data_IF_223893344488
#
_entry.id   IF_223893344488
#
_cell.length_a   1.000
_cell.length_b   1.000
_cell.length_c   1.000
_cell.angle_alpha   90.00
_cell.angle_beta   90.00
_cell.angle_gamma   90.00
#
_symmetry.space_group_name_H-M   'P 1'
#
loop_
_entity.id
_entity.type
_entity.pdbx_description
1 polymer ?
#
# COMPACT_ATOMS: atom_id res chain seq x y z
N UNK A 1 -25.53 57.09 -44.11
CA UNK A 1 -25.83 55.48 -44.46
C UNK A 1 -24.53 55.04 -44.45
N UNK A 2 -23.84 54.69 -43.40
CA UNK A 2 -22.49 53.64 -43.75
C UNK A 2 -22.39 52.11 -44.26
N UNK A 3 -22.10 52.31 -45.18
CA UNK A 3 -21.66 50.49 -46.07
C UNK A 3 -20.72 49.92 -45.07
N UNK A 4 -21.01 48.55 -43.99
CA UNK A 4 -20.37 48.08 -43.71
C UNK A 4 -19.25 46.90 -44.31
N UNK A 5 -18.31 46.83 -43.96
CA UNK A 5 -17.25 45.71 -44.71
C UNK A 5 -17.81 44.48 -44.44
N UNK A 6 -18.58 43.71 -45.43
CA UNK A 6 -18.33 41.88 -45.45
C UNK A 6 -16.94 41.41 -44.57
N UNK A 7 -17.41 41.22 -43.20
CA UNK A 7 -16.03 40.18 -42.70
C UNK A 7 -16.55 38.84 -43.64
N UNK A 8 -15.50 38.36 -44.62
CA UNK A 8 -15.25 36.76 -45.04
C UNK A 8 -14.62 36.31 -44.26
N UNK A 9 -15.02 35.52 -42.95
CA UNK A 9 -14.62 34.76 -42.33
C UNK A 9 -13.47 33.65 -43.82
N UNK A 10 -12.44 33.50 -42.95
CA UNK A 10 -11.45 32.40 -43.71
C UNK A 10 -11.88 31.18 -43.77
N UNK A 11 -11.46 30.12 -44.76
CA UNK A 11 -12.23 29.09 -44.84
C UNK A 11 -11.26 27.77 -43.79
N UNK A 12 -11.86 27.26 -42.82
CA UNK A 12 -11.05 26.53 -42.21
C UNK A 12 -10.55 25.73 -42.82
N UNK A 13 -8.72 25.84 -43.12
CA UNK A 13 -7.86 25.56 -43.77
C UNK A 13 -7.76 23.97 -43.19
N UNK A 14 -8.35 22.90 -43.14
CA UNK A 14 -7.88 21.47 -42.91
C UNK A 14 -6.92 21.42 -43.16
N UNK A 15 -5.78 21.38 -42.67
CA UNK A 15 -4.48 21.04 -42.29
C UNK A 15 -4.68 19.35 -43.49
N UNK A 16 -3.55 19.35 -44.40
CA UNK A 16 -3.90 18.07 -45.34
C UNK A 16 -3.53 16.99 -44.29
N UNK A 17 -3.58 15.58 -44.15
CA UNK A 17 -3.39 14.36 -43.17
C UNK A 17 -1.90 14.47 -43.59
N UNK A 18 -1.37 14.23 -42.06
CA UNK A 18 0.35 14.29 -41.49
C UNK A 18 0.05 12.81 -41.11
N UNK A 19 0.97 12.09 -41.60
CA UNK A 19 1.39 10.84 -40.76
C UNK A 19 2.04 11.21 -39.65
N UNK A 20 2.99 12.28 -39.15
CA UNK A 20 3.53 12.47 -38.12
C UNK A 20 1.48 12.81 -36.89
N UNK A 21 0.60 14.04 -37.52
CA UNK A 21 -0.35 13.55 -37.16
C UNK A 21 -0.85 12.25 -36.44
N UNK A 22 -0.97 11.34 -37.28
CA UNK A 22 -1.28 10.05 -37.35
C UNK A 22 -0.85 9.28 -36.29
N UNK A 23 0.94 9.05 -36.29
CA UNK A 23 1.53 8.86 -35.47
C UNK A 23 1.51 9.17 -34.17
N UNK A 24 1.38 10.59 -33.61
CA UNK A 24 1.10 11.35 -32.66
C UNK A 24 -0.09 11.21 -32.17
N UNK A 25 -1.16 10.65 -32.81
CA UNK A 25 -2.25 10.29 -32.29
C UNK A 25 -2.58 8.79 -31.63
N UNK A 26 -2.00 8.44 -32.49
CA UNK A 26 -1.74 6.62 -31.94
C UNK A 26 -1.01 6.77 -30.79
N UNK A 27 0.18 7.32 -30.69
CA UNK A 27 0.78 7.57 -29.32
C UNK A 27 -0.03 7.78 -28.02
N UNK A 28 -0.77 8.82 -28.90
CA UNK A 28 -1.12 9.81 -27.56
C UNK A 28 -2.53 8.63 -27.03
N UNK A 29 -3.37 7.98 -27.80
CA UNK A 29 -4.37 7.08 -27.30
C UNK A 29 -3.78 5.63 -26.50
N UNK A 30 -2.54 5.22 -26.96
CA UNK A 30 -1.70 4.56 -26.24
C UNK A 30 -1.65 4.86 -24.74
N UNK A 31 -0.98 6.03 -24.98
CA UNK A 31 -0.57 6.42 -23.29
C UNK A 31 -1.63 6.37 -22.41
N UNK A 32 -2.73 7.27 -23.09
CA UNK A 32 -3.82 7.28 -22.04
C UNK A 32 -4.25 6.22 -21.74
N UNK A 33 -3.94 5.01 -22.18
CA UNK A 33 -4.56 3.72 -22.40
C UNK A 33 -3.31 2.86 -20.76
N UNK A 34 -2.48 2.98 -20.89
CA UNK A 34 -1.50 3.32 -19.94
C UNK A 34 -1.71 3.37 -18.87
N UNK A 35 -2.33 5.21 -18.77
CA UNK A 35 -2.71 6.22 -17.84
C UNK A 35 -3.92 5.06 -16.69
N UNK A 36 -4.65 4.95 -18.06
CA UNK A 36 -6.05 4.45 -16.85
C UNK A 36 -5.30 3.02 -16.36
N UNK A 37 -4.97 2.35 -17.23
CA UNK A 37 -4.34 1.05 -16.30
C UNK A 37 -3.02 1.48 -14.90
N UNK A 38 -2.87 2.32 -15.06
CA UNK A 38 -2.05 3.06 -13.65
C UNK A 38 -2.97 2.88 -12.97
N UNK A 39 -3.70 4.65 -12.94
CA UNK A 39 -5.07 4.68 -11.96
C UNK A 39 -5.68 3.76 -11.52
N UNK A 40 -6.11 2.53 -12.02
CA UNK A 40 -6.32 1.00 -11.78
C UNK A 40 -5.72 0.23 -11.03
N UNK A 41 -4.59 0.07 -11.49
CA UNK A 41 -3.02 -0.30 -10.17
C UNK A 41 -3.02 0.13 -9.42
N UNK A 42 -3.22 2.02 -8.76
CA UNK A 42 -3.16 2.13 -7.90
C UNK A 42 -4.32 1.86 -6.78
N UNK A 43 -5.13 2.24 -7.02
CA UNK A 43 -6.60 1.49 -6.62
C UNK A 43 -6.47 0.25 -5.94
N UNK A 44 -6.52 -0.69 -6.67
CA UNK A 44 -6.38 -2.29 -6.32
C UNK A 44 -4.84 -2.70 -5.26
N UNK A 45 -4.11 -1.61 -5.58
CA UNK A 45 -3.03 -1.46 -4.84
C UNK A 45 -3.13 -0.98 -3.28
N UNK A 46 -4.16 0.08 -3.15
CA UNK A 46 -4.22 0.63 -1.92
C UNK A 46 -5.90 0.21 -1.16
N UNK A 47 -6.69 -0.79 -1.72
CA UNK A 47 -7.64 -1.36 -1.51
C UNK A 47 -7.18 -2.99 -1.23
N UNK A 48 -6.41 -3.21 -2.00
CA UNK A 48 -5.85 -4.79 -1.75
C UNK A 48 -4.45 -4.94 -0.86
N UNK A 49 -3.65 -3.67 -0.73
CA UNK A 49 -3.03 -4.04 -0.09
C UNK A 49 -2.45 -2.86 0.93
N UNK A 50 -2.59 -1.90 0.83
CA UNK A 50 -2.15 -0.60 1.79
C UNK A 50 -2.71 -0.86 3.09
N UNK A 51 -4.13 -0.88 2.84
CA UNK A 51 -5.49 -0.48 4.21
C UNK A 51 -5.75 -2.10 4.85
N UNK A 52 -5.21 -3.17 4.31
CA UNK A 52 -4.98 -4.47 4.82
C UNK A 52 -3.50 -4.46 5.94
N UNK A 53 -2.76 -4.12 5.22
CA UNK A 53 -1.33 -4.06 5.85
C UNK A 53 -1.25 -2.79 6.91
N UNK A 54 -1.54 -1.66 6.92
CA UNK A 54 -1.85 -0.70 7.83
C UNK A 54 -2.75 -1.43 8.87
N UNK A 55 -3.66 -2.26 8.93
CA UNK A 55 -4.55 -2.70 9.80
C UNK A 55 -3.69 -3.51 10.70
N UNK A 56 -3.22 -4.69 9.79
CA UNK A 56 -2.06 -5.77 10.29
C UNK A 56 -1.34 -4.80 11.05
N UNK A 57 -0.16 -3.08 10.36
CA UNK A 57 0.27 -2.89 11.46
C UNK A 57 -0.08 -2.74 13.30
N UNK A 58 -1.23 -2.45 13.09
CA UNK A 58 -1.99 -2.12 14.58
C UNK A 58 -1.88 -3.57 15.61
N UNK A 59 -2.04 -4.43 14.56
CA UNK A 59 -2.24 -6.15 15.54
C UNK A 59 -0.95 -5.84 15.76
N UNK A 60 0.22 -5.89 14.80
CA UNK A 60 1.84 -6.13 15.56
C UNK A 60 2.08 -5.46 17.10
N UNK A 61 1.52 -4.01 16.50
CA UNK A 61 1.53 -2.93 17.73
C UNK A 61 0.95 -3.09 19.19
N UNK A 62 -0.13 -3.97 18.92
CA UNK A 62 -1.05 -4.06 20.34
C UNK A 62 0.17 -5.55 21.00
N UNK A 63 0.69 -6.41 19.75
CA UNK A 63 1.22 -7.61 20.69
C UNK A 63 2.73 -6.87 21.18
N UNK A 64 3.14 -6.09 20.62
CA UNK A 64 4.46 -4.91 21.33
C UNK A 64 4.00 -4.33 22.78
N UNK A 65 2.97 -4.23 22.12
CA UNK A 65 2.47 -2.66 23.72
C UNK A 65 2.48 -4.37 25.31
N UNK A 66 1.53 -5.20 24.44
CA UNK A 66 1.03 -6.32 25.47
C UNK A 66 2.59 -7.28 26.00
N UNK A 67 3.09 -7.70 25.16
CA UNK A 67 4.87 -7.90 25.34
C UNK A 67 5.65 -6.91 26.61
N UNK A 68 5.42 -5.61 26.44
CA UNK A 68 6.35 -4.69 27.21
C UNK A 68 5.13 -4.83 28.95
N UNK A 69 3.92 -5.07 29.00
CA UNK A 69 3.21 -5.07 29.53
C UNK A 69 3.31 -5.97 30.51
N UNK A 70 3.76 -7.19 30.22
CA UNK A 70 4.26 -8.64 30.60
C UNK A 70 5.46 -8.58 31.39
N UNK A 71 6.46 -7.19 30.57
CA UNK A 71 7.43 -6.88 31.46
C UNK A 71 7.37 -6.62 32.55
N UNK A 72 6.84 -5.20 32.61
CA UNK A 72 6.12 -4.24 33.47
C UNK A 72 5.80 -5.56 35.01
N UNK A 73 4.48 -6.49 34.20
CA UNK A 73 4.14 -7.10 35.46
C UNK A 73 5.12 -7.78 36.66
N UNK A 74 5.87 -8.71 35.68
CA UNK A 74 7.40 -9.18 35.74
C UNK A 74 8.10 -8.14 37.21
N UNK A 75 8.57 -7.22 36.70
CA UNK A 75 9.39 -5.98 37.31
C UNK A 75 8.49 -6.02 38.51
N UNK A 76 7.01 -5.96 38.57
CA UNK A 76 6.11 -5.25 39.68
C UNK A 76 6.16 -6.66 40.86
N UNK A 77 6.16 -8.04 40.25
CA UNK A 77 6.19 -9.34 40.95
C UNK A 77 7.31 -9.34 41.73
N UNK A 78 8.70 -9.05 41.51
CA UNK A 78 10.11 -9.16 41.43
C UNK A 78 10.08 -8.20 42.87
N UNK A 79 9.77 -7.02 42.81
CA UNK A 79 9.65 -5.55 43.74
C UNK A 79 8.46 -6.05 44.91
N UNK A 80 7.62 -6.69 44.81
CA UNK A 80 6.64 -7.28 45.95
C UNK A 80 7.80 -8.42 46.76
N UNK A 81 8.13 -9.47 45.62
CA UNK A 81 8.98 -10.67 46.34
C UNK A 81 10.02 -9.49 47.37
N UNK A 82 10.65 -9.11 47.25
CA UNK A 82 11.84 -8.06 47.45
C UNK A 82 11.32 -7.37 48.90
N UNK A 83 9.67 -6.70 49.43
CA UNK A 83 9.32 -6.18 50.13
C UNK A 83 9.00 -7.35 50.78
N UNK A 84 8.14 -8.36 50.77
CA UNK A 84 7.58 -9.99 51.07
C UNK A 84 9.12 -10.14 52.15
N UNK A 85 9.88 -10.18 51.77
CA UNK A 85 11.08 -11.19 52.42
C UNK A 85 12.14 -10.02 52.84
N UNK A 86 11.86 -8.43 53.06
CA UNK A 86 12.33 -7.54 53.61
C UNK A 86 11.57 -7.15 54.92
N UNK A 87 10.36 -7.19 54.84
CA UNK A 87 9.50 -7.44 56.16
C UNK A 87 9.34 -9.08 57.20
N UNK A 88 9.33 -9.89 56.04
CA UNK A 88 10.14 -11.06 57.30
C UNK A 88 11.73 -10.87 57.66
N UNK A 89 12.55 -10.13 57.36
CA UNK A 89 13.62 -10.29 58.09
C UNK A 89 13.72 -9.20 58.80
N UNK A 90 12.66 -8.24 58.55
CA UNK A 90 12.36 -7.22 59.53
C UNK A 90 11.64 -7.35 60.71
N UNK A 91 11.19 -9.46 61.00
CA UNK A 91 9.85 -9.60 61.93
C UNK A 91 8.92 -8.40 62.07
N UNK A 92 8.33 -8.00 61.16
CA UNK A 92 7.11 -6.90 61.54
C UNK A 92 5.64 -8.16 60.71
N UNK A 93 4.77 -8.62 61.07
CA UNK A 93 3.56 -9.34 61.05
C UNK A 93 2.97 -9.15 60.00
N UNK A 94 2.48 -7.94 60.34
CA UNK A 94 1.20 -7.44 59.18
C UNK A 94 1.88 -6.97 58.45
N UNK A 95 2.79 -6.23 57.90
CA UNK A 95 4.03 -6.36 56.71
C UNK A 95 4.16 -7.21 56.32
N UNK A 96 3.85 -7.91 56.64
CA UNK A 96 4.57 -9.61 56.21
C UNK A 96 2.89 -10.24 55.39
N UNK A 97 2.15 -9.85 56.09
CA UNK A 97 0.86 -10.59 55.37
C UNK A 97 0.10 -9.72 54.58
N UNK A 98 0.53 -8.57 54.64
CA UNK A 98 0.46 -7.00 53.44
C UNK A 98 1.28 -7.49 52.10
N UNK A 99 2.05 -7.86 52.19
CA UNK A 99 2.96 -8.18 51.31
C UNK A 99 2.64 -9.98 50.71
N UNK A 100 2.50 -10.19 51.47
CA UNK A 100 1.94 -11.72 50.87
C UNK A 100 0.78 -11.36 50.14
N UNK A 101 -0.39 -10.87 50.63
CA UNK A 101 -1.04 -10.54 49.14
C UNK A 101 -0.99 -10.09 48.39
N UNK A 102 0.01 -8.81 48.06
CA UNK A 102 0.72 -7.95 46.95
C UNK A 102 1.28 -8.61 46.26
N UNK A 103 1.57 -9.88 46.70
CA UNK A 103 2.54 -11.42 46.10
C UNK A 103 1.43 -11.75 44.91
N UNK A 104 0.45 -12.34 45.98
CA UNK A 104 -0.50 -12.93 45.23
C UNK A 104 -1.33 -12.61 44.04
N UNK A 105 -2.05 -11.25 44.53
CA UNK A 105 -1.68 -10.18 43.33
C UNK A 105 -1.25 -9.84 41.75
N UNK A 106 -0.41 -9.85 42.05
CA UNK A 106 1.14 -9.02 41.05
C UNK A 106 1.37 -10.65 40.65
N UNK A 107 1.01 -11.62 41.01
CA UNK A 107 1.30 -13.62 40.20
C UNK A 107 -0.04 -13.62 39.59
N UNK A 108 -1.28 -12.91 39.88
CA UNK A 108 -2.18 -13.32 39.28
C UNK A 108 -2.61 -12.37 37.77
N UNK A 109 -2.55 -11.19 38.13
CA UNK A 109 -1.98 -10.41 37.28
C UNK A 109 -0.88 -10.33 36.12
N UNK A 110 0.37 -10.83 36.14
CA UNK A 110 1.49 -11.14 35.58
C UNK A 110 0.38 -12.86 34.85
N UNK A 111 -0.17 -13.44 35.51
CA UNK A 111 -0.96 -14.59 34.38
C UNK A 111 -1.91 -14.10 33.65
N UNK A 112 -2.58 -13.01 34.30
CA UNK A 112 -3.74 -12.42 32.87
C UNK A 112 -3.08 -11.92 31.64
N UNK A 113 -1.83 -11.12 31.80
CA UNK A 113 -1.29 -10.46 31.12
C UNK A 113 -0.32 -11.02 29.98
N UNK A 114 0.02 -12.08 30.71
CA UNK A 114 0.95 -13.07 29.81
C UNK A 114 -0.19 -13.56 28.83
N UNK A 115 -1.02 -14.55 29.41
CA UNK A 115 -1.88 -15.31 28.64
C UNK A 115 -2.73 -14.30 27.68
N UNK A 116 -3.14 -13.30 27.68
CA UNK A 116 -3.33 -11.89 26.68
C UNK A 116 -2.47 -11.34 25.96
N UNK A 117 -1.17 -11.66 26.14
CA UNK A 117 0.11 -11.20 25.18
C UNK A 117 0.42 -12.63 24.23
N UNK A 118 0.29 -13.87 24.97
CA UNK A 118 0.10 -14.91 24.08
C UNK A 118 -0.80 -15.01 22.67
N UNK A 119 -2.10 -14.55 23.55
CA UNK A 119 -3.19 -14.63 22.37
C UNK A 119 -3.23 -13.61 21.33
N UNK A 120 -2.37 -12.30 21.81
CA UNK A 120 -2.47 -11.56 20.74
C UNK A 120 -1.27 -11.54 19.66
N UNK A 121 -0.05 -12.12 20.05
CA UNK A 121 0.87 -12.88 19.58
C UNK A 121 1.08 -13.90 18.23
N UNK A 122 -0.01 -14.71 18.90
CA UNK A 122 -0.81 -16.17 17.92
C UNK A 122 -1.42 -15.37 16.88
N UNK A 123 -2.25 -14.21 17.37
CA UNK A 123 -3.04 -13.79 16.23
C UNK A 123 -2.35 -13.11 15.43
N UNK A 124 -1.38 -12.58 15.53
CA UNK A 124 -0.31 -12.06 14.37
C UNK A 124 0.30 -12.79 13.37
N UNK A 125 0.48 -13.72 14.13
CA UNK A 125 1.34 -15.27 13.08
C UNK A 125 0.10 -16.01 12.33
N UNK A 126 -1.30 -15.81 12.80
CA UNK A 126 -2.20 -17.13 11.93
C UNK A 126 -2.56 -15.79 11.40
N UNK A 127 -2.93 -14.91 11.47
CA UNK A 127 -3.44 -13.76 10.21
C UNK A 127 -2.84 -14.11 8.79
N UNK A 128 -3.83 -14.66 7.85
CA UNK A 128 -3.53 -14.79 6.86
C UNK A 128 -4.03 -13.50 5.79
N UNK A 129 -4.12 -12.50 6.37
CA UNK A 129 -4.23 -10.92 5.86
C UNK A 129 -3.24 -10.79 5.21
N UNK A 130 -2.00 -10.49 5.91
CA UNK A 130 -0.67 -10.18 5.15
C UNK A 130 -0.12 -10.71 3.99
N UNK A 131 -0.44 -12.32 3.89
CA UNK A 131 0.10 -13.42 3.10
C UNK A 131 -0.90 -12.54 1.64
N UNK A 132 -2.33 -12.50 2.35
CA UNK A 132 -3.84 -12.61 0.89
C UNK A 132 -3.20 -10.86 0.75
N UNK A 133 -2.95 -9.84 1.04
CA UNK A 133 -2.53 -8.55 1.04
C UNK A 133 -1.21 -8.89 -0.24
N UNK A 134 -0.15 -9.22 0.14
CA UNK A 134 0.90 -9.66 -0.81
C UNK A 134 0.45 -10.22 -2.09
N UNK A 135 -0.59 -10.92 -2.01
CA UNK A 135 -0.29 -12.02 -3.31
C UNK A 135 -1.56 -10.60 -4.04
N UNK A 136 -2.40 -10.14 -4.04
CA UNK A 136 -3.01 -9.24 -4.20
C UNK A 136 -2.05 -7.61 -5.17
N UNK A 137 -1.05 -7.47 -4.24
CA UNK A 137 -0.20 -6.61 -4.83
C UNK A 137 0.16 -7.00 -5.75
N UNK A 138 0.85 -8.04 -5.66
CA UNK A 138 1.80 -9.01 -7.24
C UNK A 138 0.84 -8.78 -8.15
N UNK A 139 -0.06 -9.31 -7.85
CA UNK A 139 -1.49 -9.41 -9.02
C UNK A 139 -1.66 -7.95 -9.21
N UNK A 140 -1.57 -6.74 -8.70
CA UNK A 140 -1.94 -5.37 -9.31
C UNK A 140 -0.95 -5.00 -10.34
N UNK A 141 0.27 -5.65 -9.82
CA UNK A 141 1.70 -5.58 -10.14
C UNK A 141 1.36 -6.02 -11.56
N UNK A 142 1.42 -7.27 -11.77
CA UNK A 142 1.51 -8.42 -12.89
C UNK A 142 0.18 -7.58 -13.83
N UNK A 143 -0.95 -7.54 -13.54
CA UNK A 143 -1.89 -6.98 -14.60
C UNK A 143 -1.50 -5.18 -15.34
N UNK A 144 -0.91 -4.31 -14.42
CA UNK A 144 -1.00 -3.29 -14.97
C UNK A 144 0.51 -3.15 -16.00
N UNK A 145 1.58 -4.28 -15.81
CA UNK A 145 2.47 -4.39 -17.03
C UNK A 145 2.14 -5.35 -17.91
N UNK A 146 1.25 -6.02 -17.76
CA UNK A 146 0.42 -6.57 -19.04
C UNK A 146 -0.23 -6.00 -19.70
N UNK A 147 -1.23 -5.21 -19.32
CA UNK A 147 -2.35 -3.98 -20.05
C UNK A 147 -0.94 -2.98 -20.49
N UNK A 148 -0.05 -2.68 -20.16
CA UNK A 148 0.80 -1.42 -20.27
C UNK A 148 1.56 -2.03 -21.50
N UNK A 149 2.29 -3.46 -21.20
CA UNK A 149 2.81 -3.85 -22.81
C UNK A 149 1.79 -4.19 -23.71
N UNK A 150 0.48 -4.46 -23.47
CA UNK A 150 -0.54 -4.61 -25.06
C UNK A 150 -0.35 -3.68 -25.38
N UNK A 151 -1.02 -2.05 -24.63
CA UNK A 151 -0.85 -0.94 -25.40
C UNK A 151 0.53 -0.47 -25.98
N UNK A 152 1.37 -0.41 -25.37
CA UNK A 152 2.78 -0.12 -26.59
C UNK A 152 3.03 -0.39 -27.57
N UNK A 153 2.64 -2.17 -27.60
CA UNK A 153 2.89 -3.32 -28.26
C UNK A 153 2.19 -2.70 -29.63
N UNK A 154 0.70 -2.46 -29.35
CA UNK A 154 -0.10 -2.67 -30.30
C UNK A 154 0.05 -0.97 -31.19
N UNK A 155 0.91 0.18 -30.21
CA UNK A 155 1.33 0.91 -30.36
C UNK A 155 2.25 1.49 -31.73
N UNK A 156 3.48 0.40 -31.53
CA UNK A 156 4.93 0.18 -31.94
C UNK A 156 4.60 -0.61 -33.28
N UNK A 157 3.65 -1.32 -33.51
CA UNK A 157 3.26 -1.83 -34.90
C UNK A 157 2.59 -0.65 -35.49
N UNK A 158 1.92 -0.23 -34.87
CA UNK A 158 0.91 1.41 -35.72
C UNK A 158 1.63 1.85 -36.29
N UNK A 159 2.58 2.51 -35.27
CA UNK A 159 3.48 3.78 -35.33
C UNK A 159 4.50 3.20 -36.72
N UNK A 160 4.95 1.76 -36.56
CA UNK A 160 6.03 0.97 -37.53
C UNK A 160 5.47 1.45 -38.80
N UNK A 161 4.22 0.85 -38.76
CA UNK A 161 3.25 0.74 -40.46
C UNK A 161 3.52 2.06 -41.08
N UNK A 162 2.91 3.34 -40.41
CA UNK A 162 3.41 4.64 -40.54
C UNK A 162 4.60 5.01 -40.82
N UNK A 163 5.48 5.02 -40.35
CA UNK A 163 6.65 5.24 -40.67
C UNK A 163 7.43 4.32 -42.17
N UNK A 164 6.94 3.21 -42.52
CA UNK A 164 7.45 2.50 -43.55
C UNK A 164 6.95 3.22 -44.54
N UNK A 165 5.55 3.17 -44.58
CA UNK A 165 4.27 4.08 -45.17
C UNK A 165 5.02 6.01 -45.50
N UNK A 166 5.51 6.45 -44.76
CA UNK A 166 5.81 7.82 -44.85
C UNK A 166 7.46 7.68 -45.21
N UNK A 167 8.29 6.97 -45.55
CA UNK A 167 9.57 6.46 -45.87
C UNK A 167 9.15 6.10 -47.61
N UNK A 168 8.03 5.32 -48.13
CA UNK A 168 7.96 4.68 -49.38
C UNK A 168 7.01 6.07 -50.44
N UNK A 169 6.21 6.96 -49.24
CA UNK A 169 5.94 8.61 -50.34
C UNK A 169 7.28 9.17 -50.25
N UNK A 170 8.09 9.22 -49.13
CA UNK A 170 9.18 10.08 -49.79
C UNK A 170 9.99 9.42 -50.49
N UNK A 171 10.63 8.07 -50.65
CA UNK A 171 11.29 7.98 -52.18
C UNK A 171 10.48 8.13 -53.33
N UNK A 172 8.99 7.36 -53.15
CA UNK A 172 8.38 8.21 -54.55
C UNK A 172 8.00 9.68 -55.03
N UNK A 173 8.46 10.20 -54.37
CA UNK A 173 8.52 12.26 -55.05
C UNK A 173 9.71 12.10 -55.19
N UNK A 174 11.07 11.84 -54.99
CA UNK A 174 12.05 11.36 -55.48
C UNK A 174 12.89 10.99 -56.64
N UNK A 175 11.91 10.25 -57.35
CA UNK A 175 12.11 9.51 -58.59
C UNK A 175 11.27 9.68 -59.37
#
# INVERSE_FOLDING_TARGET
SPTSPTTTTPPSATLPPSKLGDALQTLAIAEDAVGRARLQQDDAIVDGFVEPFATFGVQIQLAIKARQTVREARLHLDSWKQALKAAENAGKPDKVSASTQAVEEAEDKLVAVTEECISLMKAVLESAGPVLALSKLVKAQAEYHKQAAEALSKAADAITKTASSAEAGERASRA
#
